data_IF_972153316296
#
_entry.id   IF_972153316296
#
_cell.length_a   1.000
_cell.length_b   1.000
_cell.length_c   1.000
_cell.angle_alpha   90.00
_cell.angle_beta   90.00
_cell.angle_gamma   90.00
#
_symmetry.space_group_name_H-M   'P 1'
#
loop_
_entity.id
_entity.type
_entity.pdbx_description
1 polymer ?
#
# COMPACT_ATOMS: atom_id res chain seq x y z
N UNK A 1 12.98 -3.23 -29.26
CA UNK A 1 12.79 -2.92 -28.14
C UNK A 1 12.73 -4.66 -27.31
N UNK A 2 12.91 -5.22 -27.04
CA UNK A 2 13.00 -6.60 -26.57
C UNK A 2 11.44 -6.79 -26.23
N UNK A 3 10.81 -7.93 -26.39
CA UNK A 3 9.36 -8.30 -26.21
C UNK A 3 9.13 -8.38 -24.83
N UNK A 4 10.56 -8.77 -23.99
CA UNK A 4 10.28 -9.19 -22.59
C UNK A 4 10.24 -7.94 -21.77
N UNK A 5 10.78 -6.62 -22.43
CA UNK A 5 10.58 -5.41 -21.73
C UNK A 5 9.19 -4.79 -21.92
N UNK A 6 8.37 -4.77 -22.62
CA UNK A 6 7.50 -4.72 -22.74
C UNK A 6 6.37 -4.98 -21.42
N UNK A 7 5.83 -3.48 -20.61
CA UNK A 7 5.20 -3.70 -19.44
C UNK A 7 3.96 -4.83 -19.25
N UNK A 8 3.18 -4.76 -21.02
CA UNK A 8 1.96 -5.74 -20.65
C UNK A 8 2.51 -7.39 -20.75
N UNK A 9 3.59 -7.34 -21.39
CA UNK A 9 4.74 -8.75 -20.99
C UNK A 9 4.54 -9.30 -19.36
N UNK A 10 5.26 -8.50 -19.14
CA UNK A 10 5.70 -8.49 -17.09
C UNK A 10 4.23 -8.45 -16.51
N UNK A 11 3.39 -7.76 -16.70
CA UNK A 11 2.12 -8.10 -16.47
C UNK A 11 1.43 -9.24 -15.73
N UNK A 12 1.32 -9.78 -17.88
CA UNK A 12 0.92 -11.35 -17.72
C UNK A 12 1.66 -12.32 -16.92
N UNK A 13 3.28 -11.85 -16.72
CA UNK A 13 4.01 -13.22 -15.99
C UNK A 13 3.67 -13.04 -14.36
N UNK A 14 3.55 -11.45 -14.24
CA UNK A 14 3.23 -11.55 -12.95
C UNK A 14 2.06 -12.02 -12.10
N UNK A 15 1.01 -11.84 -13.55
CA UNK A 15 -0.14 -12.09 -13.45
C UNK A 15 -0.52 -14.06 -12.85
N UNK A 16 0.23 -14.63 -14.08
CA UNK A 16 0.39 -16.07 -13.85
C UNK A 16 1.28 -16.26 -12.60
N UNK A 17 2.48 -15.87 -11.89
CA UNK A 17 3.09 -16.44 -10.65
C UNK A 17 2.22 -16.18 -9.42
N UNK A 18 1.00 -15.21 -9.15
CA UNK A 18 -0.04 -15.25 -8.49
C UNK A 18 -0.82 -16.45 -9.01
N UNK A 19 -1.15 -16.74 -10.26
CA UNK A 19 -2.34 -17.50 -10.42
C UNK A 19 -1.69 -19.07 -9.86
N UNK A 20 -0.56 -19.64 -10.12
CA UNK A 20 0.04 -20.67 -9.81
C UNK A 20 0.18 -20.80 -8.22
N UNK A 21 0.53 -19.54 -7.76
CA UNK A 21 0.34 -19.98 -5.95
C UNK A 21 -0.66 -19.72 -5.62
N UNK A 22 -1.70 -18.75 -5.54
CA UNK A 22 -3.29 -19.23 -5.37
C UNK A 22 -3.58 -20.58 -5.66
N UNK A 23 -3.26 -21.01 -6.65
CA UNK A 23 -3.84 -22.76 -7.51
C UNK A 23 -3.51 -23.86 -6.60
N UNK A 24 -1.99 -23.43 -6.05
CA UNK A 24 -1.43 -24.70 -5.11
C UNK A 24 -1.47 -24.23 -3.49
N UNK A 25 -1.70 -23.21 -3.11
CA UNK A 25 -2.60 -22.84 -1.59
C UNK A 25 -4.11 -23.89 -1.84
N UNK A 26 -5.27 -23.52 -2.33
CA UNK A 26 -5.95 -24.01 -2.51
C UNK A 26 -6.05 -25.64 -2.79
N UNK A 27 -5.29 -26.05 -3.44
CA UNK A 27 -4.68 -27.74 -2.91
C UNK A 27 -4.11 -28.00 -1.82
N UNK A 28 -4.02 -27.44 -0.94
CA UNK A 28 -3.47 -27.45 0.45
C UNK A 28 -1.78 -27.35 0.79
N UNK A 29 -1.31 -26.53 -0.72
CA UNK A 29 0.04 -26.24 -0.50
C UNK A 29 0.46 -25.13 0.77
N UNK A 30 1.24 -25.21 1.70
CA UNK A 30 1.40 -24.40 2.73
C UNK A 30 2.80 -23.96 1.85
N UNK A 31 2.95 -22.63 1.82
CA UNK A 31 3.97 -21.73 1.53
C UNK A 31 5.15 -21.40 2.74
N UNK A 32 6.48 -21.83 2.78
CA UNK A 32 6.94 -21.35 3.67
C UNK A 32 7.99 -20.28 3.14
N UNK A 33 8.29 -19.32 4.53
CA UNK A 33 9.20 -18.50 4.03
C UNK A 33 10.45 -18.55 2.83
N UNK A 34 11.25 -19.53 2.38
CA UNK A 34 12.30 -20.15 1.95
C UNK A 34 11.45 -20.22 0.37
N UNK A 35 10.68 -20.79 0.28
CA UNK A 35 9.41 -21.06 -0.76
C UNK A 35 8.97 -19.24 -1.40
N UNK A 36 8.82 -18.76 -0.76
CA UNK A 36 8.13 -16.62 -0.73
C UNK A 36 8.89 -16.34 -1.06
N UNK A 37 10.30 -16.36 -0.57
CA UNK A 37 11.51 -15.53 -1.16
C UNK A 37 11.53 -16.21 -2.35
N UNK A 38 11.92 -16.96 -2.83
CA UNK A 38 12.36 -17.66 -4.24
C UNK A 38 10.97 -16.95 -5.02
N UNK A 39 9.94 -17.48 -4.96
CA UNK A 39 8.75 -16.35 -5.74
C UNK A 39 9.46 -14.86 -5.73
N UNK A 40 9.66 -14.29 -4.69
CA UNK A 40 9.77 -12.61 -4.44
C UNK A 40 11.13 -12.33 -5.47
N UNK A 41 11.87 -13.09 -5.51
CA UNK A 41 13.02 -13.29 -6.09
C UNK A 41 12.91 -13.47 -7.36
N UNK A 42 12.16 -13.97 -7.76
CA UNK A 42 11.87 -14.12 -9.38
C UNK A 42 10.99 -12.93 -9.88
N UNK A 43 10.23 -12.30 -8.80
CA UNK A 43 9.57 -11.10 -9.52
C UNK A 43 10.97 -10.18 -9.18
N UNK A 44 11.89 -9.84 -8.65
CA UNK A 44 12.72 -9.12 -8.55
C UNK A 44 13.70 -9.07 -10.09
N UNK A 45 14.17 -10.54 -10.24
CA UNK A 45 14.73 -10.51 -11.39
C UNK A 45 13.94 -10.25 -12.63
N UNK A 46 12.40 -10.56 -12.73
CA UNK A 46 11.63 -10.22 -13.65
C UNK A 46 11.57 -8.36 -13.91
N UNK A 47 11.86 -7.67 -12.71
CA UNK A 47 11.50 -6.60 -12.73
C UNK A 47 10.31 -6.25 -12.68
N UNK A 48 9.49 -7.01 -11.93
CA UNK A 48 7.86 -6.69 -12.27
C UNK A 48 7.11 -5.71 -10.78
N UNK A 49 8.26 -5.65 -10.21
CA UNK A 49 7.76 -3.75 -9.33
C UNK A 49 8.76 -2.85 -9.78
N UNK A 50 9.08 -2.68 -11.15
CA UNK A 50 9.85 -1.23 -10.97
C UNK A 50 8.90 -0.13 -10.56
N UNK A 51 9.51 1.10 -10.33
CA UNK A 51 8.93 1.98 -9.24
C UNK A 51 7.72 2.95 -10.53
N UNK A 52 6.45 2.84 -10.46
CA UNK A 52 5.76 3.96 -11.20
C UNK A 52 6.41 5.36 -10.78
N UNK A 53 7.47 5.98 -11.31
CA UNK A 53 7.36 7.29 -10.75
C UNK A 53 6.60 7.78 -11.06
N UNK A 54 5.52 9.26 -10.38
CA UNK A 54 5.00 10.30 -11.03
C UNK A 54 4.12 9.45 -12.05
N UNK A 55 3.20 8.76 -12.40
CA UNK A 55 2.18 8.24 -13.56
C UNK A 55 1.09 8.99 -13.07
N UNK A 56 0.46 9.25 -11.63
CA UNK A 56 -0.33 9.93 -11.15
C UNK A 56 -0.63 11.54 -11.82
N UNK A 57 0.64 12.01 -11.38
CA UNK A 57 0.51 13.53 -12.18
C UNK A 57 0.51 13.27 -14.11
N UNK A 58 0.80 12.78 -14.65
CA UNK A 58 0.86 12.61 -15.81
C UNK A 58 -0.66 12.53 -16.27
N UNK A 59 -1.31 11.51 -16.10
CA UNK A 59 -2.52 10.73 -16.61
C UNK A 59 -3.90 11.85 -16.43
N UNK A 60 -3.63 12.52 -14.97
CA UNK A 60 -5.09 12.82 -14.62
C UNK A 60 -5.84 14.22 -15.56
N UNK A 61 -4.89 14.66 -16.95
CA UNK A 61 -5.52 15.65 -17.29
C UNK A 61 -6.07 14.97 -18.78
N UNK A 62 -6.17 13.87 -19.15
CA UNK A 62 -6.51 13.31 -20.37
C UNK A 62 -7.66 12.86 -20.45
N UNK A 63 -8.85 13.70 -20.49
CA UNK A 63 -10.05 13.40 -20.58
C UNK A 63 -10.90 11.93 -21.39
N UNK A 64 -9.60 11.86 -22.23
CA UNK A 64 -10.29 10.85 -23.16
C UNK A 64 -9.87 9.46 -22.71
N UNK A 65 -8.87 9.44 -21.94
CA UNK A 65 -8.03 8.51 -21.20
C UNK A 65 -9.03 7.84 -20.02
N UNK A 66 -9.16 8.85 -19.07
CA UNK A 66 -10.00 8.66 -18.08
C UNK A 66 -11.23 8.13 -18.06
N UNK A 67 -12.07 8.26 -19.76
CA UNK A 67 -13.34 8.28 -20.26
C UNK A 67 -13.05 6.42 -20.02
N UNK A 68 -12.14 6.17 -21.33
CA UNK A 68 -12.16 4.65 -20.86
C UNK A 68 -11.61 3.77 -20.28
N UNK A 69 -10.88 4.35 -18.88
CA UNK A 69 -10.79 3.54 -17.72
C UNK A 69 -11.94 3.35 -16.93
N UNK A 70 -12.52 4.46 -16.90
CA UNK A 70 -14.17 4.12 -16.29
C UNK A 70 -14.82 3.31 -16.73
N UNK A 71 -14.74 2.90 -18.18
CA UNK A 71 -15.56 1.98 -19.04
C UNK A 71 -14.96 0.53 -18.61
N UNK A 72 -13.41 0.35 -18.34
CA UNK A 72 -13.09 -0.96 -17.77
C UNK A 72 -13.86 -1.47 -17.11
N UNK A 73 -14.58 -2.45 -16.46
CA UNK A 73 -14.96 -3.04 -15.61
C UNK A 73 -14.30 -4.18 -14.80
N UNK A 74 -13.32 -3.96 -13.67
CA UNK A 74 -12.73 -5.09 -13.28
C UNK A 74 -13.65 -5.96 -12.54
N UNK A 75 -14.91 -5.58 -12.05
CA UNK A 75 -15.69 -6.09 -11.15
C UNK A 75 -16.92 -6.00 -11.59
N UNK A 76 -17.92 -6.31 -10.92
CA UNK A 76 -19.79 -5.76 -10.82
C UNK A 76 -19.03 -3.89 -9.83
N UNK A 77 -18.47 -3.45 -9.42
CA UNK A 77 -18.52 -2.18 -8.65
C UNK A 77 -17.37 -1.73 -8.48
N UNK A 78 -16.34 -2.08 -9.34
CA UNK A 78 -14.76 -1.57 -9.62
C UNK A 78 -14.51 -1.32 -10.94
N UNK A 79 -14.02 -0.10 -11.64
CA UNK A 79 -13.65 0.20 -12.78
C UNK A 79 -12.21 0.01 -12.59
N UNK A 80 -11.29 0.30 -13.57
CA UNK A 80 -9.91 0.25 -13.59
C UNK A 80 -9.28 1.57 -13.24
N UNK A 81 -9.99 2.97 -13.20
CA UNK A 81 -10.07 3.72 -13.03
C UNK A 81 -10.44 3.97 -11.25
N UNK A 82 -10.70 3.23 -10.96
CA UNK A 82 -10.84 3.62 -9.54
C UNK A 82 -10.33 2.56 -8.97
N UNK A 83 -9.59 1.43 -9.23
CA UNK A 83 -8.48 0.64 -9.13
C UNK A 83 -7.52 1.23 -9.02
N UNK A 84 -6.66 1.92 -9.76
CA UNK A 84 -5.60 2.27 -10.11
C UNK A 84 -5.52 3.42 -8.90
N UNK A 85 -6.33 4.46 -8.55
CA UNK A 85 -6.44 5.00 -7.63
C UNK A 85 -6.96 4.79 -5.88
N UNK A 86 -6.77 3.26 -5.80
CA UNK A 86 -6.48 2.58 -4.48
C UNK A 86 -4.98 2.80 -4.26
N UNK A 87 -4.83 2.69 -2.51
CA UNK A 87 -3.45 2.35 -2.44
C UNK A 87 -3.27 0.86 -2.73
N UNK A 88 -2.05 0.97 -3.14
CA UNK A 88 -1.95 -0.41 -3.61
C UNK A 88 -2.10 -2.38 -2.55
N UNK A 89 -2.02 -1.60 -1.65
CA UNK A 89 -2.67 -2.79 -0.64
C UNK A 89 -4.13 -2.83 -0.43
N UNK A 90 -4.73 -1.52 -0.58
CA UNK A 90 -6.00 -1.89 -0.82
C UNK A 90 -6.72 -2.33 -2.18
N UNK A 91 -6.38 -2.16 -2.97
CA UNK A 91 -6.44 -2.50 -4.46
C UNK A 91 -6.01 -3.94 -4.38
N UNK A 92 -4.82 -4.53 -4.07
CA UNK A 92 -4.61 -6.17 -3.77
C UNK A 92 -5.53 -6.57 -3.29
N UNK A 93 -6.69 -6.36 -2.54
CA UNK A 93 -7.37 -7.14 -1.34
C UNK A 93 -8.38 -7.19 -1.94
N UNK A 94 -8.96 -6.33 -3.17
CA UNK A 94 -10.31 -6.13 -4.26
C UNK A 94 -10.09 -7.04 -5.17
N UNK A 95 -8.87 -6.98 -5.65
CA UNK A 95 -8.10 -8.30 -6.63
C UNK A 95 -8.47 -9.53 -6.60
N UNK A 96 -9.14 -10.49 -7.05
CA UNK A 96 -9.12 -11.96 -7.26
C UNK A 96 -8.02 -12.34 -8.75
N UNK A 97 -6.86 -13.33 -8.97
CA UNK A 97 -7.00 -14.15 -9.60
C UNK A 97 -7.40 -13.92 -10.96
N UNK A 98 -8.45 -14.41 -11.47
CA UNK A 98 -9.20 -14.32 -12.48
C UNK A 98 -9.27 -12.66 -13.64
N UNK A 99 -9.15 -11.68 -11.96
CA UNK A 99 -9.59 -10.41 -12.91
C UNK A 99 -8.26 -10.07 -13.72
N UNK A 100 -7.34 -10.09 -13.29
CA UNK A 100 -6.13 -9.90 -13.92
C UNK A 100 -6.02 -10.80 -15.18
N UNK A 101 -6.29 -11.76 -15.29
CA UNK A 101 -6.36 -12.43 -17.14
C UNK A 101 -6.98 -11.75 -17.69
N UNK A 102 -8.48 -11.25 -17.79
CA UNK A 102 -9.47 -10.38 -18.04
C UNK A 102 -9.02 -9.17 -18.13
N UNK A 103 -8.35 -8.51 -17.33
CA UNK A 103 -7.37 -7.05 -16.97
C UNK A 103 -6.63 -7.20 -18.09
N UNK A 104 -5.48 -7.75 -18.61
CA UNK A 104 -4.54 -8.02 -19.16
C UNK A 104 -5.31 -8.45 -20.71
N UNK A 105 -5.96 -8.68 -20.77
CA UNK A 105 -6.57 -8.73 -22.04
C UNK A 105 -7.64 -7.59 -22.72
N UNK A 106 -8.27 -7.09 -21.55
CA UNK A 106 -9.01 -5.52 -22.26
C UNK A 106 -8.09 -4.68 -21.95
N UNK A 107 -7.32 -4.58 -21.33
CA UNK A 107 -5.70 -3.44 -21.85
C UNK A 107 -5.66 -3.23 -23.25
N UNK A 108 -5.32 -4.51 -23.68
CA UNK A 108 -4.89 -5.21 -24.97
C UNK A 108 -5.65 -4.04 -26.33
N UNK A 109 -6.99 -3.42 -25.38
CA UNK A 109 -7.94 -2.76 -26.39
C UNK A 109 -8.07 -1.31 -26.13
N UNK A 110 -6.85 -0.84 -25.69
CA UNK A 110 -5.76 0.25 -25.21
C UNK A 110 -4.74 0.73 -26.16
N UNK A 111 -4.90 2.26 -26.84
CA UNK A 111 -3.45 2.33 -26.76
C UNK A 111 -1.83 2.45 -26.44
N UNK A 112 -1.02 1.81 -26.96
CA UNK A 112 0.30 1.32 -26.43
C UNK A 112 0.48 1.99 -25.02
N UNK A 113 0.70 3.50 -24.95
CA UNK A 113 0.94 4.22 -24.22
C UNK A 113 0.36 4.15 -23.09
N UNK A 114 -1.09 3.89 -23.39
CA UNK A 114 -2.03 3.59 -21.71
C UNK A 114 -2.04 2.48 -21.45
N UNK A 115 -1.41 1.35 -22.53
CA UNK A 115 -1.22 -0.11 -22.41
C UNK A 115 -0.28 -0.08 -20.71
N UNK A 116 0.89 0.70 -21.33
CA UNK A 116 2.75 0.38 -20.81
C UNK A 116 2.21 0.82 -19.11
N UNK A 117 1.33 2.20 -19.09
CA UNK A 117 1.29 2.69 -18.31
C UNK A 117 0.63 1.70 -17.17
N UNK A 118 -1.02 1.26 -17.67
CA UNK A 118 -1.82 0.56 -16.87
C UNK A 118 -0.75 -0.71 -16.21
N UNK A 119 -0.07 -1.15 -17.18
CA UNK A 119 0.25 -2.44 -17.13
C UNK A 119 1.66 -1.97 -15.89
N UNK A 120 2.38 -1.03 -15.43
CA UNK A 120 3.39 -0.99 -14.58
C UNK A 120 2.73 -1.05 -13.50
N UNK A 121 1.50 -0.21 -13.21
CA UNK A 121 0.68 0.38 -12.37
C UNK A 121 -0.24 -1.09 -11.49
N UNK A 122 -0.65 -1.87 -12.68
CA UNK A 122 -1.16 -3.32 -12.32
C UNK A 122 -0.03 -4.50 -11.70
N UNK A 123 1.13 -4.64 -12.55
CA UNK A 123 2.22 -4.84 -11.39
C UNK A 123 2.69 -4.36 -10.61
N UNK A 124 2.55 -3.42 -9.99
CA UNK A 124 2.75 -3.07 -8.68
C UNK A 124 2.23 -3.30 -7.84
N UNK A 125 0.60 -2.93 -8.20
CA UNK A 125 -0.51 -3.93 -7.25
C UNK A 125 -0.52 -4.83 -7.07
N UNK A 126 0.09 -6.20 -8.09
CA UNK A 126 0.24 -7.84 -8.18
C UNK A 126 1.15 -7.73 -7.17
N UNK A 127 2.81 -7.18 -7.41
CA UNK A 127 3.53 -7.77 -6.14
C UNK A 127 3.07 -6.84 -4.67
N UNK A 128 2.53 -6.41 -4.63
CA UNK A 128 2.05 -5.30 -3.44
C UNK A 128 1.30 -6.40 -2.78
N UNK A 129 0.36 -6.93 -3.05
CA UNK A 129 -0.67 -7.65 -2.54
C UNK A 129 0.09 -9.41 -2.42
N UNK A 130 1.39 -9.68 -2.98
CA UNK A 130 2.08 -10.85 -2.61
C UNK A 130 2.81 -10.53 -1.79
N UNK A 131 3.93 -9.33 -1.74
CA UNK A 131 5.30 -9.01 -0.84
C UNK A 131 3.99 -8.74 0.89
N UNK A 132 3.00 -8.03 0.67
CA UNK A 132 2.84 -7.53 1.75
C UNK A 132 2.17 -8.38 3.50
N UNK A 133 1.67 -9.97 3.26
CA UNK A 133 1.23 -10.08 4.40
C UNK A 133 2.75 -10.87 4.41
N UNK A 134 3.62 -11.38 3.66
CA UNK A 134 4.71 -11.77 3.92
C UNK A 134 6.28 -10.68 5.00
N UNK A 135 6.19 -9.23 4.21
CA UNK A 135 6.97 -8.23 4.50
C UNK A 135 6.18 -8.11 6.30
N UNK A 136 4.95 -8.10 5.83
CA UNK A 136 4.57 -7.54 7.59
C UNK A 136 5.17 -8.78 9.00
N UNK A 137 4.58 -9.95 8.81
CA UNK A 137 5.28 -11.03 9.36
C UNK A 137 6.81 -11.05 9.74
N UNK A 138 7.44 -11.15 8.43
CA UNK A 138 9.07 -10.70 8.61
C UNK A 138 9.41 -9.65 9.85
N UNK A 139 8.03 -8.25 8.88
CA UNK A 139 8.99 -6.97 10.19
C UNK A 139 8.34 -7.53 11.75
N UNK A 140 7.37 -8.20 11.74
CA UNK A 140 6.99 -8.22 13.00
C UNK A 140 8.06 -9.16 14.12
N UNK A 141 8.32 -10.13 13.59
CA UNK A 141 9.26 -11.49 13.59
C UNK A 141 10.54 -10.36 14.00
N UNK A 142 10.78 -9.36 13.45
CA UNK A 142 12.56 -8.63 13.54
C UNK A 142 12.33 -7.57 14.76
N UNK A 143 10.94 -6.77 14.86
CA UNK A 143 10.99 -5.90 16.08
C UNK A 143 10.31 -7.05 17.12
N UNK A 144 10.34 -8.26 17.25
CA UNK A 144 10.16 -8.88 18.43
C UNK A 144 8.85 -8.63 19.28
N UNK A 145 7.92 -8.71 18.36
CA UNK A 145 6.36 -8.83 18.77
C UNK A 145 6.40 -6.87 20.13
N UNK A 146 7.62 -6.17 19.70
CA UNK A 146 7.26 -4.70 20.62
C UNK A 146 6.31 -3.73 19.87
N UNK A 147 5.56 -3.71 18.38
CA UNK A 147 4.99 -2.96 18.46
C UNK A 147 3.55 -3.43 18.12
N UNK A 148 2.84 -3.01 17.99
CA UNK A 148 1.28 -3.44 17.91
C UNK A 148 1.11 -3.11 16.08
N UNK A 149 0.50 -4.60 15.88
CA UNK A 149 0.30 -5.03 14.73
C UNK A 149 -0.43 -3.53 13.95
N UNK A 150 -1.48 -3.18 14.38
CA UNK A 150 -1.87 -1.56 13.52
C UNK A 150 -0.43 -0.75 13.29
N UNK A 151 0.57 -0.72 14.11
CA UNK A 151 1.51 0.27 13.90
C UNK A 151 2.53 -0.62 12.68
N UNK A 152 2.79 -1.65 12.89
CA UNK A 152 3.74 -2.34 11.59
C UNK A 152 2.79 -2.64 10.42
N UNK A 153 1.44 -2.71 10.37
CA UNK A 153 0.68 -2.20 9.03
C UNK A 153 1.10 -0.96 8.76
N UNK A 154 1.01 0.39 9.29
CA UNK A 154 1.39 1.70 9.35
C UNK A 154 2.52 1.82 8.83
N UNK A 155 3.40 1.59 9.24
CA UNK A 155 4.98 1.65 8.75
C UNK A 155 4.93 0.87 7.66
N UNK A 156 4.82 -0.41 7.51
CA UNK A 156 4.89 -1.29 5.75
C UNK A 156 3.97 -0.53 4.60
N UNK A 157 2.51 0.00 5.27
CA UNK A 157 1.96 0.75 4.20
C UNK A 157 2.59 1.99 3.06
N UNK A 158 3.82 2.47 4.04
CA UNK A 158 4.04 3.47 3.38
C UNK A 158 6.00 3.21 2.60
N UNK A 159 6.37 1.91 3.08
CA UNK A 159 7.19 1.12 2.11
C UNK A 159 7.44 0.89 0.63
N UNK A 160 8.16 1.07 -0.53
CA UNK A 160 8.04 0.28 -1.70
C UNK A 160 8.05 -1.21 -1.72
N UNK A 161 7.55 -1.64 -2.94
CA UNK A 161 8.00 -3.46 -2.67
C UNK A 161 9.44 -4.20 -2.84
N UNK A 162 10.35 -2.94 -3.64
CA UNK A 162 11.88 -3.30 -3.13
C UNK A 162 11.99 -3.40 -1.48
N UNK A 163 11.58 -2.38 -0.77
CA UNK A 163 11.80 -2.07 0.73
C UNK A 163 11.10 -3.67 1.50
N UNK A 164 9.95 -4.17 0.83
CA UNK A 164 9.52 -5.04 1.72
C UNK A 164 9.49 -5.99 1.63
N UNK A 165 10.48 -6.18 -0.19
CA UNK A 165 11.30 -7.65 -0.42
C UNK A 165 12.48 -7.76 0.88
N UNK A 166 13.31 -6.52 0.75
CA UNK A 166 14.81 -6.57 1.34
C UNK A 166 14.17 -6.64 2.81
N UNK A 167 13.13 -6.62 3.63
CA UNK A 167 12.31 -6.74 5.17
C UNK A 167 12.43 -8.25 5.05
N UNK A 168 11.42 -8.78 3.87
CA UNK A 168 11.46 -10.59 4.06
C UNK A 168 12.61 -11.34 3.74
N UNK A 169 14.19 -10.81 3.21
CA UNK A 169 15.30 -11.30 3.27
C UNK A 169 16.03 -11.42 4.03
N UNK A 170 15.94 -10.69 5.07
CA UNK A 170 16.51 -10.12 6.34
C UNK A 170 16.92 -11.45 7.10
N UNK A 171 16.11 -12.41 7.10
CA UNK A 171 16.32 -13.36 8.36
C UNK A 171 17.49 -14.50 7.56
N UNK A 172 17.36 -14.69 6.45
CA UNK A 172 18.13 -15.75 6.06
C UNK A 172 19.84 -15.15 5.60
N UNK A 173 20.02 -13.91 6.09
CA UNK A 173 21.24 -13.59 5.95
C UNK A 173 21.60 -13.09 7.70
N UNK A 174 21.38 -13.80 8.49
CA UNK A 174 21.88 -13.73 9.93
C UNK A 174 23.02 -14.13 10.17
N UNK A 175 24.38 -13.93 9.11
CA UNK A 175 25.71 -13.58 9.73
C UNK A 175 25.43 -12.14 10.34
N UNK A 176 26.62 -12.32 11.53
CA UNK A 176 26.41 -10.85 12.49
C UNK A 176 26.60 -9.77 12.15
N UNK A 177 27.09 -9.48 10.56
CA UNK A 177 27.70 -7.82 10.27
C UNK A 177 27.75 -7.54 8.88
N UNK A 178 26.96 -6.95 8.48
CA UNK A 178 26.88 -5.58 7.65
C UNK A 178 26.04 -4.75 7.07
N UNK A 179 24.75 -5.19 7.07
CA UNK A 179 23.40 -4.32 6.50
C UNK A 179 23.10 -3.62 7.55
N UNK A 180 23.05 -3.62 8.73
CA UNK A 180 21.86 -2.50 9.54
C UNK A 180 21.74 -1.47 9.49
N UNK A 181 22.29 -0.46 8.87
CA UNK A 181 22.65 0.70 8.82
C UNK A 181 21.60 1.75 8.31
N UNK A 182 21.46 1.03 7.08
CA UNK A 182 20.28 2.12 6.37
C UNK A 182 18.85 1.61 6.74
N UNK A 183 18.33 0.63 7.06
CA UNK A 183 16.98 -0.20 7.05
C UNK A 183 16.71 0.16 8.67
N UNK A 184 18.01 0.19 9.15
CA UNK A 184 17.83 0.41 11.34
C UNK A 184 17.92 1.64 11.15
N UNK A 185 18.23 2.89 10.64
CA UNK A 185 18.52 3.77 10.47
C UNK A 185 17.35 4.66 10.02
N UNK A 186 16.88 3.99 8.77
CA UNK A 186 15.29 4.64 8.31
C UNK A 186 14.26 4.13 9.21
N UNK A 187 14.29 2.70 9.83
CA UNK A 187 13.24 2.43 11.16
C UNK A 187 13.79 3.46 12.05
N UNK A 188 14.60 3.95 12.76
CA UNK A 188 14.80 4.99 13.80
C UNK A 188 14.07 6.22 13.50
N UNK A 189 14.85 6.22 12.49
CA UNK A 189 14.30 8.05 12.10
C UNK A 189 12.63 8.13 11.90
N UNK A 190 12.05 6.79 11.43
CA UNK A 190 10.59 6.88 11.55
C UNK A 190 10.14 7.02 12.57
N UNK A 191 10.51 5.74 13.55
CA UNK A 191 10.19 5.84 14.61
C UNK A 191 10.22 6.59 15.71
N UNK A 192 11.43 7.57 15.41
CA UNK A 192 11.91 8.56 16.44
C UNK A 192 10.51 9.89 15.94
N UNK A 193 10.62 9.88 14.49
CA UNK A 193 9.23 10.37 13.93
C UNK A 193 7.87 10.52 14.51
N UNK A 194 7.94 9.06 14.50
CA UNK A 194 6.20 8.50 15.32
C UNK A 194 5.96 8.56 16.65
N UNK A 195 7.26 8.40 17.59
CA UNK A 195 7.22 8.63 18.68
C UNK A 195 6.80 9.97 19.17
N UNK A 196 7.47 11.17 18.40
CA UNK A 196 7.60 12.41 18.18
C UNK A 196 6.26 12.58 18.24
N UNK A 197 5.53 12.45 16.93
CA UNK A 197 4.04 12.42 16.67
C UNK A 197 2.94 12.19 17.87
N UNK A 198 3.51 10.76 18.54
CA UNK A 198 2.52 10.12 19.74
C UNK A 198 2.38 11.10 21.18
N UNK A 199 3.75 11.30 21.21
CA UNK A 199 4.36 12.42 22.16
C UNK A 199 3.23 13.61 22.27
N UNK A 200 3.51 14.26 20.83
CA UNK A 200 2.31 15.75 20.65
C UNK A 200 0.99 15.69 20.79
N UNK A 201 0.77 14.65 20.18
CA UNK A 201 -0.80 13.92 20.18
C UNK A 201 -1.09 13.97 22.01
N UNK A 202 0.00 12.80 22.82
CA UNK A 202 -0.69 12.72 24.11
C UNK A 202 -0.55 14.25 24.86
N UNK A 203 0.46 15.27 24.72
CA UNK A 203 0.79 16.47 25.23
C UNK A 203 -0.74 17.51 24.80
N UNK A 204 -1.26 17.48 23.51
CA UNK A 204 -2.55 18.11 23.10
C UNK A 204 -3.58 17.79 23.64
N UNK A 205 -3.60 16.42 24.04
CA UNK A 205 -4.91 15.76 24.82
C UNK A 205 -4.82 16.16 26.17
N UNK A 206 -3.72 16.32 26.81
CA UNK A 206 -3.74 16.61 28.11
C UNK A 206 -3.60 18.07 28.28
N UNK A 207 -3.59 18.76 27.23
CA UNK A 207 -4.01 21.03 27.28
C UNK A 207 -5.40 20.61 27.26
N UNK A 208 -6.04 19.97 26.36
CA UNK A 208 -7.47 20.32 25.67
C UNK A 208 -8.07 19.73 27.08
N UNK A 209 -7.91 18.31 27.83
CA UNK A 209 -8.34 18.49 29.36
C UNK A 209 -8.46 18.99 30.28
N UNK A 210 -7.37 19.90 30.11
CA UNK A 210 -6.84 20.93 31.14
C UNK A 210 -8.07 22.59 30.85
N UNK A 211 -8.30 22.55 29.66
CA UNK A 211 -8.98 23.47 29.53
C UNK A 211 -10.26 23.44 29.05
N UNK A 212 -10.86 22.20 29.55
CA UNK A 212 -11.96 21.53 29.87
C UNK A 212 -12.48 21.47 31.12
N UNK A 213 -11.63 21.84 31.83
CA UNK A 213 -12.54 21.91 33.14
C UNK A 213 -12.27 23.07 33.47
N UNK A 214 -14.00 23.69 34.25
CA UNK A 214 -14.43 25.14 34.91
C UNK A 214 -13.41 25.14 35.62
N UNK A 215 -12.99 26.37 35.57
CA UNK A 215 -11.84 27.45 36.55
C UNK A 215 -12.98 27.43 38.18
N UNK A 216 -12.28 26.51 38.81
CA UNK A 216 -12.66 26.87 40.32
C UNK A 216 -13.06 27.97 41.00
N UNK A 217 -14.22 28.98 40.62
CA UNK A 217 -13.63 29.95 41.03
C UNK A 217 -15.02 31.26 40.20
N UNK A 218 -15.58 30.59 38.78
CA UNK A 218 -16.39 31.52 38.17
C UNK A 218 -17.58 31.57 38.65
N UNK A 219 -18.05 32.74 39.49
CA UNK A 219 -19.54 32.62 39.54
C UNK A 219 -20.30 32.95 38.72
N UNK A 220 -21.46 31.72 38.96
CA UNK A 220 -22.40 31.99 37.61
C UNK A 220 -23.16 32.86 38.04
N UNK A 221 -22.80 34.13 37.22
CA UNK A 221 -23.84 34.85 36.56
C UNK A 221 -24.10 35.63 35.51
N UNK A 222 -24.72 34.79 34.23
CA UNK A 222 -25.29 35.58 32.78
C UNK A 222 -26.44 34.53 32.50
N UNK A 223 -27.64 35.08 33.48
CA UNK A 223 -28.65 34.88 32.45
C UNK A 223 -28.80 35.14 31.28
N UNK A 224 -28.85 34.67 30.31
CA UNK A 224 -29.34 35.10 29.15
C UNK A 224 -30.51 35.03 28.84
N UNK A 225 -31.35 36.02 28.96
CA UNK A 225 -32.69 36.62 28.75
C UNK A 225 -33.02 36.56 27.16
N UNK A 226 -34.05 35.94 26.94
CA UNK A 226 -34.86 35.69 25.92
C UNK A 226 -35.42 37.29 25.31
N UNK A 227 -34.85 37.54 24.52
CA UNK A 227 -35.86 39.08 23.27
C UNK A 227 -36.19 38.64 22.18
N UNK A 228 -37.26 38.17 22.18
CA UNK A 228 -37.80 37.83 20.73
C UNK A 228 -38.59 39.25 20.46
N UNK A 229 -38.67 39.94 19.70
CA UNK A 229 -39.22 41.04 18.72
C UNK A 229 -37.97 42.40 18.25
N UNK A 230 -38.35 42.08 16.80
CA UNK A 230 -39.88 42.71 16.23
C UNK A 230 -39.32 44.42 15.40
N UNK A 231 -39.91 44.60 14.43
CA UNK A 231 -39.63 45.93 13.83
C UNK A 231 -38.35 46.12 12.70
N UNK A 232 -38.03 46.29 11.35
CA UNK A 232 -39.11 46.28 10.62
C UNK A 232 -38.40 46.96 9.41
#
# INVERSE_FOLDING_TARGET
MDERERPAFKLSIASKIVTVVERLEKRGYEFDRSNTLDIMSLFAELELFEKSTDLEETWCDDEEFVSKLKEIMVNSSLSLHDLIRLRPEEAAKQLKHKNYIELANKLSDLPESYQEACAVHLCEIISRGFFWPWALDAFYELQRYQLPILCCEMIIANLQNEDLYNICLYPDYWHPYFHRQKLVMALYEYLRAYIFMFECIRTYSQLTARWAQPSPGGVDDFTFGAVLAGQG
#
